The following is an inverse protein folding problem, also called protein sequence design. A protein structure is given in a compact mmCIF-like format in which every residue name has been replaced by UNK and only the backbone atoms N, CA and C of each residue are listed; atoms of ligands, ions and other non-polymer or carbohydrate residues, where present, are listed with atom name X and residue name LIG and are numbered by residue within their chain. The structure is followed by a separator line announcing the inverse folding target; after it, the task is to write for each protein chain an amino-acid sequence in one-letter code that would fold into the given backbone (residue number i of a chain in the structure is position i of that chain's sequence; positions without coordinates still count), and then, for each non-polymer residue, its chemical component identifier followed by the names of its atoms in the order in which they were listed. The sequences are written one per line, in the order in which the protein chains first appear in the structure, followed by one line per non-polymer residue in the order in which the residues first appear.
data_IF_162069847939
#
_entry.id   IF_162069847939
#
_cell.length_a   1.000
_cell.length_b   1.000
_cell.length_c   1.000
_cell.angle_alpha   90.00
_cell.angle_beta   90.00
_cell.angle_gamma   90.00
#
_symmetry.space_group_name_H-M   'P 1'
#
loop_
_entity.id
_entity.type
_entity.pdbx_description
1 polymer ?
#
# COMPACT_ATOMS: atom_id res chain seq x y z
N UNK A 1 50.78 -20.15 -16.06
CA UNK A 1 50.27 -19.32 -15.59
C UNK A 1 49.10 -19.06 -16.68
N UNK A 2 47.78 -19.51 -16.48
CA UNK A 2 47.00 -19.06 -17.60
C UNK A 2 46.25 -17.73 -17.77
N UNK A 3 46.37 -17.32 -18.76
CA UNK A 3 46.04 -15.74 -19.39
C UNK A 3 44.61 -15.75 -18.94
N UNK A 4 43.96 -14.88 -17.75
CA UNK A 4 42.54 -14.42 -17.76
C UNK A 4 42.12 -13.70 -18.96
N UNK A 5 41.30 -14.11 -19.24
CA UNK A 5 40.29 -13.85 -20.36
C UNK A 5 39.28 -12.34 -19.73
N UNK A 6 40.04 -11.15 -20.13
CA UNK A 6 39.55 -9.86 -19.87
C UNK A 6 38.75 -9.43 -20.18
N UNK A 7 37.49 -9.73 -19.93
CA UNK A 7 36.21 -9.23 -20.93
C UNK A 7 35.51 -7.71 -20.67
N UNK A 8 35.68 -6.93 -21.86
CA UNK A 8 35.34 -5.42 -22.00
C UNK A 8 34.23 -5.03 -21.82
N UNK A 9 33.64 -4.37 -20.87
CA UNK A 9 32.58 -3.92 -21.09
C UNK A 9 32.14 -2.29 -21.67
N UNK A 10 31.72 -1.94 -22.87
CA UNK A 10 31.53 -0.28 -22.96
C UNK A 10 30.37 0.21 -23.07
N UNK A 11 29.97 0.82 -22.51
CA UNK A 11 28.72 1.70 -22.06
C UNK A 11 28.88 3.11 -22.74
N UNK A 12 27.47 3.36 -23.16
CA UNK A 12 27.77 4.32 -24.14
C UNK A 12 26.24 5.29 -23.64
N UNK A 13 26.34 6.10 -22.35
CA UNK A 13 25.16 6.63 -22.02
C UNK A 13 24.23 7.84 -23.21
N UNK A 14 25.05 7.97 -23.75
CA UNK A 14 24.95 9.26 -25.10
C UNK A 14 24.24 8.12 -26.05
N UNK A 15 23.83 7.15 -26.61
CA UNK A 15 23.03 6.85 -27.37
C UNK A 15 21.92 6.21 -26.44
N UNK A 16 21.73 5.85 -25.66
CA UNK A 16 20.58 6.05 -24.57
C UNK A 16 19.03 6.83 -25.16
N UNK A 17 18.66 5.88 -25.83
CA UNK A 17 17.04 6.81 -26.25
C UNK A 17 15.84 6.45 -25.74
N UNK A 18 15.84 6.25 -24.09
CA UNK A 18 14.90 6.03 -23.49
C UNK A 18 14.92 6.51 -22.47
N UNK A 19 14.03 6.74 -21.12
CA UNK A 19 14.36 6.58 -19.76
C UNK A 19 13.58 5.41 -19.29
N UNK A 20 14.01 5.59 -18.05
CA UNK A 20 13.60 4.45 -17.53
C UNK A 20 12.95 4.60 -16.53
N UNK A 21 11.45 4.77 -16.50
CA UNK A 21 10.64 4.76 -15.52
C UNK A 21 10.69 4.94 -13.68
N UNK A 22 10.85 6.01 -13.04
CA UNK A 22 11.34 6.09 -11.60
C UNK A 22 10.59 5.32 -10.72
N UNK A 23 9.59 4.65 -11.04
CA UNK A 23 8.63 4.06 -10.43
C UNK A 23 8.48 2.60 -10.68
N UNK A 24 9.74 1.78 -11.38
CA UNK A 24 10.23 0.79 -11.04
C UNK A 24 11.09 1.02 -10.13
N UNK A 25 11.59 1.03 -9.17
CA UNK A 25 11.78 1.89 -7.86
C UNK A 25 11.14 1.81 -6.71
N UNK A 26 9.79 1.64 -6.38
CA UNK A 26 8.89 1.50 -6.15
C UNK A 26 8.99 0.62 -4.97
N UNK A 27 8.38 0.86 -3.54
CA UNK A 27 8.20 -0.56 -2.62
C UNK A 27 7.39 -1.02 -2.07
N UNK A 28 6.90 -2.04 -1.72
CA UNK A 28 5.64 -2.27 -1.19
C UNK A 28 5.58 -2.18 0.36
N UNK A 29 4.62 -2.20 0.85
CA UNK A 29 4.26 -2.85 2.41
C UNK A 29 2.43 -3.57 2.43
N UNK A 30 3.13 -4.77 3.60
CA UNK A 30 2.11 -5.80 3.43
C UNK A 30 1.43 -6.10 4.94
N UNK A 31 0.73 -6.42 4.85
CA UNK A 31 -0.25 -7.17 6.43
C UNK A 31 0.65 -8.64 6.82
N UNK A 32 1.77 -8.57 6.33
CA UNK A 32 2.33 -9.95 6.49
C UNK A 32 3.88 -9.87 7.99
N UNK A 33 3.65 -10.72 8.76
CA UNK A 33 4.38 -10.48 9.49
C UNK A 33 4.41 -9.21 10.74
N UNK A 34 5.60 -8.95 10.78
CA UNK A 34 5.53 -7.61 11.67
C UNK A 34 5.95 -6.64 10.28
N UNK A 35 5.52 -6.46 9.32
CA UNK A 35 5.65 -5.49 8.32
C UNK A 35 5.11 -4.49 8.84
N UNK A 36 4.07 -4.37 9.18
CA UNK A 36 2.67 -3.17 9.44
C UNK A 36 2.93 -2.58 11.15
N UNK A 37 2.57 -3.79 11.29
CA UNK A 37 2.73 -3.95 13.36
C UNK A 37 3.64 -4.37 13.50
N UNK A 38 4.65 -3.17 14.80
CA UNK A 38 5.74 -3.35 15.12
C UNK A 38 6.98 -2.69 14.30
N UNK A 39 6.57 -3.07 13.05
CA UNK A 39 7.61 -2.70 11.88
C UNK A 39 7.38 -1.10 10.96
N UNK A 40 6.59 -0.80 10.56
CA UNK A 40 6.18 0.24 10.04
C UNK A 40 5.41 1.02 11.00
N UNK A 41 4.26 0.81 11.69
CA UNK A 41 3.42 1.30 12.25
C UNK A 41 3.29 0.79 13.88
N UNK A 42 3.84 1.40 14.88
CA UNK A 42 3.73 0.75 16.72
C UNK A 42 2.35 1.93 17.00
N UNK A 43 1.86 3.02 16.59
CA UNK A 43 1.02 3.65 17.47
C UNK A 43 1.54 5.04 18.12
N UNK A 44 0.97 5.91 18.25
CA UNK A 44 1.38 7.32 18.69
C UNK A 44 1.70 7.27 20.39
N UNK A 45 1.02 6.56 21.10
CA UNK A 45 1.21 6.06 22.25
C UNK A 45 2.61 4.73 22.87
N UNK A 46 2.97 4.32 21.65
CA UNK A 46 4.42 3.15 21.42
C UNK A 46 5.42 4.02 22.33
N UNK A 47 5.73 3.19 23.00
CA UNK A 47 7.20 3.57 23.67
C UNK A 47 8.43 3.32 23.10
N UNK A 48 8.22 3.15 21.90
CA UNK A 48 8.95 2.50 20.24
C UNK A 48 9.10 4.26 19.90
N UNK A 49 10.11 4.34 19.67
CA UNK A 49 10.20 5.80 19.05
C UNK A 49 9.45 6.04 17.63
N UNK A 50 8.77 6.98 17.43
CA UNK A 50 7.97 7.07 16.71
C UNK A 50 7.67 8.74 15.89
N UNK A 51 7.09 8.94 15.13
CA UNK A 51 6.52 10.12 14.35
C UNK A 51 4.85 9.87 14.08
N UNK A 52 4.07 9.99 14.78
CA UNK A 52 2.67 10.14 14.42
C UNK A 52 2.12 8.59 14.59
N UNK A 53 2.64 7.32 15.18
CA UNK A 53 2.90 6.40 15.19
C UNK A 53 3.32 5.34 13.95
N UNK A 54 4.23 5.90 13.37
CA UNK A 54 5.40 5.37 12.30
C UNK A 54 6.70 6.03 12.71
N UNK A 55 7.20 4.21 13.21
CA UNK A 55 8.53 3.97 14.00
C UNK A 55 9.69 4.84 12.87
N UNK A 56 10.62 5.24 13.67
CA UNK A 56 11.17 6.99 13.27
C UNK A 56 12.19 6.42 12.51
N UNK A 57 12.78 5.71 13.01
CA UNK A 57 14.14 4.28 12.03
C UNK A 57 14.01 4.35 10.67
N UNK A 58 12.60 3.48 10.79
CA UNK A 58 12.18 3.11 8.96
C UNK A 58 11.64 3.90 8.50
N UNK A 59 11.15 5.03 8.98
CA UNK A 59 10.30 6.57 8.29
C UNK A 59 11.86 7.47 7.58
N UNK A 60 12.78 7.19 8.64
CA UNK A 60 14.26 7.73 7.82
C UNK A 60 15.00 6.92 6.99
N UNK A 61 15.00 5.86 7.06
CA UNK A 61 15.37 4.83 6.20
C UNK A 61 14.99 4.83 4.75
N UNK A 62 12.97 4.87 4.68
CA UNK A 62 12.47 5.11 3.62
C UNK A 62 12.62 6.65 2.77
N UNK A 63 12.90 7.72 3.66
CA UNK A 63 13.01 8.71 3.20
C UNK A 63 14.41 8.62 2.13
N UNK A 64 15.70 8.18 3.26
CA UNK A 64 16.69 8.04 2.12
C UNK A 64 16.76 7.16 1.19
N UNK A 65 15.48 6.25 0.91
CA UNK A 65 15.78 5.48 -0.30
C UNK A 65 15.12 6.29 -1.61
N UNK A 66 14.43 7.61 -0.70
CA UNK A 66 13.30 8.39 -1.72
C UNK A 66 12.65 7.33 -3.10
N UNK A 67 11.95 6.92 -2.30
CA UNK A 67 11.19 5.98 -2.88
C UNK A 67 10.05 6.61 -3.89
N UNK A 68 9.93 6.66 -5.16
CA UNK A 68 9.06 6.93 -5.81
C UNK A 68 7.29 6.92 -5.86
N UNK A 69 6.97 5.27 -5.11
CA UNK A 69 5.63 4.91 -4.28
C UNK A 69 6.11 3.95 -4.04
N UNK A 70 4.56 3.64 -2.93
CA UNK A 70 4.02 2.30 -2.29
C UNK A 70 3.31 2.01 -2.03
N UNK A 71 3.48 0.70 -2.70
CA UNK A 71 1.84 -0.43 -2.42
C UNK A 71 1.62 -0.82 -1.02
N UNK A 72 0.35 -0.49 -0.75
CA UNK A 72 -0.88 -1.37 0.30
C UNK A 72 -1.80 -1.35 0.08
N UNK A 73 -2.37 -2.60 0.87
CA UNK A 73 -1.98 -3.12 1.89
C UNK A 73 -1.67 -4.48 1.77
N UNK A 74 -1.05 -4.94 0.53
CA UNK A 74 0.29 -6.21 0.01
C UNK A 74 -0.34 -6.46 -0.61
N UNK A 75 0.03 -7.86 -0.95
CA UNK A 75 -0.50 -9.09 -1.48
C UNK A 75 -1.76 -9.75 -1.94
N UNK A 76 -1.58 -11.32 -1.32
CA UNK A 76 -2.62 -12.05 -0.96
C UNK A 76 -3.53 -11.40 -0.04
N UNK A 77 -3.11 -10.63 1.07
CA UNK A 77 -3.78 -9.74 2.31
C UNK A 77 -4.76 -8.88 1.59
N UNK A 78 -4.35 -8.27 0.07
CA UNK A 78 -5.19 -7.22 -0.39
C UNK A 78 -6.63 -7.72 -0.57
N UNK A 79 -6.66 -9.38 -1.05
CA UNK A 79 -7.63 -9.85 -1.70
C UNK A 79 -8.57 -10.22 -0.11
N UNK A 80 -8.46 -10.20 0.86
CA UNK A 80 -9.29 -10.17 2.01
C UNK A 80 -9.34 -8.63 3.13
N UNK A 81 -8.83 -7.81 2.59
CA UNK A 81 -8.88 -6.53 3.05
C UNK A 81 -10.40 -5.87 3.19
N UNK A 82 -10.99 -5.50 3.75
CA UNK A 82 -12.24 -4.77 3.61
C UNK A 82 -11.78 -3.45 3.84
N UNK A 83 -11.55 -2.54 3.45
CA UNK A 83 -11.03 -1.18 3.60
C UNK A 83 -11.60 -0.23 4.89
N UNK A 84 -13.66 -0.74 4.70
CA UNK A 84 -14.33 0.53 5.77
C UNK A 84 -13.50 -0.20 7.39
N UNK A 85 -12.79 -1.22 7.26
CA UNK A 85 -12.68 -2.20 8.72
C UNK A 85 -11.58 -1.22 9.17
N UNK A 86 -10.83 0.00 8.55
CA UNK A 86 -9.66 0.47 8.01
C UNK A 86 -9.65 1.84 8.64
N UNK A 87 -10.95 2.55 9.05
CA UNK A 87 -11.82 3.71 9.00
C UNK A 87 -12.27 4.44 10.51
N UNK A 88 -12.12 5.64 10.40
CA UNK A 88 -12.93 5.88 11.53
C UNK A 88 -12.07 6.07 13.07
N UNK A 89 -13.00 6.11 14.10
CA UNK A 89 -11.93 5.81 15.15
C UNK A 89 -11.03 4.60 15.70
N UNK A 90 -10.05 4.83 15.67
CA UNK A 90 -8.87 3.26 15.99
C UNK A 90 -9.63 2.45 16.72
N UNK A 91 -9.74 2.89 18.06
CA UNK A 91 -10.41 1.52 19.14
C UNK A 91 -12.02 1.23 18.59
N UNK A 92 -12.45 1.63 17.66
CA UNK A 92 -13.86 0.52 17.06
C UNK A 92 -13.56 0.00 15.81
N UNK A 93 -12.47 0.20 15.48
CA UNK A 93 -12.13 -1.29 13.85
C UNK A 93 -12.37 -2.63 14.82
N UNK A 94 -12.83 -2.85 13.62
CA UNK A 94 -13.08 -4.62 14.00
C UNK A 94 -11.67 -5.24 13.79
N UNK A 95 -11.15 -6.36 14.33
CA UNK A 95 -10.49 -6.86 14.79
C UNK A 95 -10.56 -8.29 13.34
N UNK A 96 -9.58 -8.50 12.56
CA UNK A 96 -9.70 -9.70 11.71
C UNK A 96 -8.75 -10.89 11.74
N UNK A 97 -9.19 -11.77 11.61
CA UNK A 97 -7.41 -12.97 11.54
C UNK A 97 -6.81 -12.90 9.76
N UNK A 98 -5.86 -12.76 9.78
CA UNK A 98 -5.29 -12.63 8.36
C UNK A 98 -4.72 -14.02 8.30
N UNK A 99 -5.54 -14.64 7.13
CA UNK A 99 -5.28 -16.05 6.87
C UNK A 99 -4.03 -16.54 6.13
N UNK A 100 -3.59 -15.56 4.90
CA UNK A 100 -2.69 -15.69 4.19
C UNK A 100 -1.66 -15.93 4.98
N UNK A 101 -0.83 -15.06 6.30
CA UNK A 101 -0.08 -15.00 6.69
C UNK A 101 -0.42 -15.49 7.83
N UNK A 102 -0.17 -16.56 8.68
CA UNK A 102 -0.05 -17.30 9.89
C UNK A 102 -1.14 -16.94 10.58
N UNK A 103 -2.25 -16.48 10.39
CA UNK A 103 -3.74 -16.20 11.23
C UNK A 103 -3.43 -15.02 12.23
N UNK A 104 -1.97 -14.17 12.22
CA UNK A 104 -2.27 -13.35 12.93
C UNK A 104 -3.37 -12.38 13.45
N UNK A 105 -3.90 -11.79 14.66
CA UNK A 105 -5.04 -10.57 14.50
C UNK A 105 -4.19 -9.55 13.62
N UNK A 106 -4.63 -9.12 12.91
CA UNK A 106 -5.24 -7.57 12.26
C UNK A 106 -5.81 -6.83 13.24
N UNK A 107 -5.84 -5.82 14.25
CA UNK A 107 -6.54 -4.68 14.93
C UNK A 107 -6.72 -3.27 14.03
N UNK A 108 -6.79 -3.63 12.48
CA UNK A 108 -6.51 -2.37 11.54
C UNK A 108 -6.89 -0.98 12.10
N UNK A 109 -5.25 -0.73 12.88
CA UNK A 109 -5.14 0.49 13.42
C UNK A 109 -4.50 1.30 12.41
N UNK A 110 -3.89 0.56 11.78
CA UNK A 110 -3.03 1.18 10.23
C UNK A 110 -4.35 0.96 9.26
N UNK A 111 -5.17 1.95 8.87
CA UNK A 111 -5.77 1.78 7.11
C UNK A 111 -5.51 2.78 6.18
N UNK A 112 -6.38 2.89 5.77
CA UNK A 112 -6.73 4.03 4.86
C UNK A 112 -5.81 5.38 4.96
N UNK A 113 -5.97 5.82 5.87
CA UNK A 113 -5.51 7.70 6.62
C UNK A 113 -4.21 7.36 7.11
N UNK A 114 -3.97 6.49 7.61
CA UNK A 114 -2.48 6.05 7.98
C UNK A 114 -1.46 5.73 6.91
N UNK A 115 -2.18 5.07 6.01
CA UNK A 115 -1.33 4.49 4.56
C UNK A 115 -1.40 6.13 3.84
N UNK A 116 -2.08 6.66 3.42
CA UNK A 116 -1.87 7.55 2.69
C UNK A 116 -1.35 9.00 3.07
N UNK A 117 -1.44 9.24 4.73
CA UNK A 117 -0.51 10.22 5.22
C UNK A 117 0.87 9.45 5.54
N UNK A 118 1.45 8.44 5.48
CA UNK A 118 3.11 8.11 5.49
C UNK A 118 3.07 8.40 3.78
N UNK A 119 2.60 7.90 2.91
CA UNK A 119 2.89 8.59 1.49
C UNK A 119 3.05 9.76 1.79
N UNK A 120 2.44 10.58 2.35
CA UNK A 120 2.28 12.46 2.02
C UNK A 120 3.61 12.83 3.01
N UNK A 121 3.94 11.78 4.21
CA UNK A 121 5.24 12.65 4.75
C UNK A 121 6.58 11.82 3.99
N UNK A 122 6.62 10.36 3.62
CA UNK A 122 7.43 10.61 1.99
C UNK A 122 7.85 11.33 1.25
N UNK A 123 6.43 11.78 0.85
CA UNK A 123 6.77 12.97 -0.72
C UNK A 123 6.46 11.67 -1.82
N UNK A 124 6.09 10.31 -1.53
CA UNK A 124 5.75 9.28 -2.65
C UNK A 124 4.78 9.00 -3.28
N UNK A 125 4.33 8.45 -4.24
CA UNK A 125 3.22 8.78 -4.95
C UNK A 125 2.37 7.01 -4.20
N UNK A 126 1.17 7.05 -3.64
CA UNK A 126 0.34 5.94 -3.25
C UNK A 126 0.07 4.77 -4.16
N UNK A 127 0.35 3.79 -4.26
CA UNK A 127 -0.51 2.73 -4.58
C UNK A 127 -1.22 1.78 -4.24
N UNK A 128 -2.44 1.70 -4.44
CA UNK A 128 -3.07 1.12 -3.68
C UNK A 128 -4.22 -0.01 -4.00
N UNK A 129 -3.70 -1.56 -3.66
CA UNK A 129 -4.54 -2.70 -3.96
C UNK A 129 -6.02 -3.28 -3.64
N UNK A 130 -7.06 -3.09 -4.22
CA UNK A 130 -8.15 -3.20 -4.43
C UNK A 130 -8.37 -4.63 -3.91
N UNK A 131 -9.48 -5.07 -3.30
CA UNK A 131 -9.91 -6.38 -2.96
C UNK A 131 -10.78 -6.79 -4.23
N UNK A 132 -10.43 -7.51 -4.58
CA UNK A 132 -11.20 -8.71 -6.18
C UNK A 132 -11.52 -9.76 -5.67
N UNK A 133 -10.53 -10.20 -4.58
CA UNK A 133 -10.72 -12.34 -4.05
C UNK A 133 -12.02 -12.23 -3.04
N UNK A 134 -12.44 -11.18 -1.86
CA UNK A 134 -13.62 -11.42 -0.96
C UNK A 134 -14.70 -10.12 -1.42
N UNK A 135 -13.64 -9.12 -1.78
CA UNK A 135 -14.90 -7.64 -2.00
C UNK A 135 -15.73 -7.48 -3.14
N UNK A 136 -16.36 -6.45 -3.12
CA UNK A 136 -17.54 -6.37 -4.51
C UNK A 136 -16.92 -5.33 -5.28
N UNK A 137 -16.72 -4.74 -6.35
CA UNK A 137 -16.69 -3.68 -7.51
C UNK A 137 -17.34 -2.77 -6.69
N UNK A 138 -18.56 -2.85 -6.07
CA UNK A 138 -19.53 -1.44 -5.34
C UNK A 138 -18.45 -1.38 -4.62
N UNK A 139 -17.92 -2.11 -3.39
CA UNK A 139 -16.69 -1.79 -2.11
C UNK A 139 -15.46 -0.79 -2.92
N UNK A 140 -14.84 -1.65 -4.31
CA UNK A 140 -14.00 -1.29 -4.75
C UNK A 140 -13.94 0.55 -5.41
N UNK A 141 -15.44 0.45 -5.87
CA UNK A 141 -15.56 1.91 -6.30
C UNK A 141 -15.82 3.13 -4.84
N UNK A 142 -16.45 2.92 -4.20
CA UNK A 142 -16.79 3.72 -3.13
C UNK A 142 -15.13 3.80 -2.05
N UNK A 143 -14.37 2.91 -2.10
CA UNK A 143 -12.91 3.39 -1.84
C UNK A 143 -12.29 4.13 -2.79
N UNK A 144 -12.13 3.63 -4.07
CA UNK A 144 -11.75 5.17 -4.57
C UNK A 144 -12.33 6.53 -4.76
N UNK A 145 -13.81 6.35 -4.28
CA UNK A 145 -14.91 7.30 -4.04
C UNK A 145 -13.94 8.32 -2.68
N UNK A 146 -14.12 7.78 -1.79
CA UNK A 146 -13.36 8.06 -0.66
C UNK A 146 -12.04 8.58 -0.68
N UNK A 147 -11.23 7.89 -0.90
CA UNK A 147 -9.94 8.84 -1.26
C UNK A 147 -9.42 9.86 -2.04
N UNK A 148 -10.86 9.90 -3.32
CA UNK A 148 -9.84 10.76 -4.53
C UNK A 148 -11.18 12.30 -4.99
N UNK A 149 -12.58 11.73 -4.00
CA UNK A 149 -13.45 12.62 -4.34
C UNK A 149 -13.10 13.76 -3.33
N UNK A 150 -13.23 15.07 -4.47
CA UNK A 150 -13.58 16.20 -3.52
C UNK A 150 -15.11 16.59 -3.55
N UNK A 151 -15.77 15.88 -3.97
CA UNK A 151 -17.00 16.83 -4.45
C UNK A 151 -18.29 16.00 -3.02
N UNK A 152 -19.60 16.36 -3.30
CA UNK A 152 -20.80 16.61 -2.32
C UNK A 152 -21.17 15.25 -2.39
N UNK A 153 -20.33 14.03 -2.33
CA UNK A 153 -20.81 12.57 -2.54
C UNK A 153 -20.61 11.98 -0.96
N UNK A 154 -21.04 11.05 -0.70
CA UNK A 154 -21.41 10.09 0.79
C UNK A 154 -20.07 9.89 0.75
N UNK A 155 -19.15 9.28 0.30
CA UNK A 155 -17.72 8.97 0.31
C UNK A 155 -16.69 10.03 1.14
N UNK A 156 -16.71 10.67 0.05
CA UNK A 156 -15.90 12.58 0.27
C UNK A 156 -17.10 12.47 2.25
N UNK A 157 -18.27 13.15 1.92
CA UNK A 157 -18.32 13.22 3.27
C UNK A 157 -17.64 12.40 4.29
N UNK A 158 -17.79 11.18 4.23
CA UNK A 158 -17.52 9.85 5.64
C UNK A 158 -15.75 9.95 5.56
N UNK A 159 -14.78 10.33 4.54
CA UNK A 159 -13.82 11.16 4.77
C UNK A 159 -13.98 12.33 5.66
N UNK A 160 -14.32 13.62 4.99
CA UNK A 160 -14.46 14.24 6.52
C UNK A 160 -15.02 14.47 7.66
N UNK A 161 -15.97 13.27 7.64
CA UNK A 161 -16.52 12.76 9.30
C UNK A 161 -14.79 12.38 9.67
N UNK A 162 -14.38 10.99 9.12
CA UNK A 162 -13.33 10.52 9.87
C UNK A 162 -11.83 11.52 10.07
N UNK A 163 -12.18 12.93 9.86
CA UNK A 163 -10.92 13.96 10.05
C UNK A 163 -10.38 13.90 8.79
N UNK A 164 -10.57 13.93 7.19
CA UNK A 164 -10.01 14.47 6.22
C UNK A 164 -10.59 15.25 5.07
N UNK A 165 -10.29 16.22 5.45
CA UNK A 165 -11.11 17.70 4.54
C UNK A 165 -11.43 16.78 3.14
N UNK A 166 -9.52 16.92 2.50
CA UNK A 166 -9.22 17.50 0.89
C UNK A 166 -9.10 15.54 0.90
N UNK A 167 -9.34 15.34 -0.37
CA UNK A 167 -8.82 13.92 -1.41
C UNK A 167 -7.34 13.92 -1.14
N UNK A 168 -7.05 12.70 -1.09
CA UNK A 168 -5.58 12.33 -1.59
C UNK A 168 -5.59 12.46 -3.10
N UNK A 169 -4.22 12.74 -3.58
CA UNK A 169 -3.56 12.27 -5.26
C UNK A 169 -3.44 10.69 -5.29
N UNK A 170 -4.04 9.65 -5.44
CA UNK A 170 -4.05 8.40 -5.63
C UNK A 170 -3.60 8.34 -7.06
N UNK A 171 -2.00 7.92 -7.36
CA UNK A 171 -2.16 7.87 -8.81
C UNK A 171 -2.01 6.36 -9.40
N UNK A 172 -2.06 5.25 -8.68
CA UNK A 172 -1.46 4.26 -8.75
C UNK A 172 -2.68 2.93 -8.23
N UNK A 173 -3.58 2.16 -8.44
CA UNK A 173 -4.57 1.67 -8.11
C UNK A 173 -4.48 0.16 -8.86
N UNK A 174 -4.22 -1.03 -8.34
CA UNK A 174 -4.25 -2.58 -8.58
C UNK A 174 -5.46 -3.00 -8.39
N UNK A 175 -6.52 -3.52 -9.08
CA UNK A 175 -7.30 -4.63 -9.05
C UNK A 175 -7.48 -5.51 -9.19
N UNK A 176 -6.94 -5.98 -7.23
CA UNK A 176 -6.63 -7.18 -6.99
C UNK A 176 -5.05 -7.38 -7.60
N UNK A 177 -5.09 -8.73 -6.56
CA UNK A 177 -3.48 -9.22 -6.51
C UNK A 177 -3.61 -10.80 -7.12
N UNK A 178 -2.78 -11.49 -7.88
CA UNK A 178 -2.80 -12.62 -8.40
C UNK A 178 -3.94 -13.65 -8.23
N UNK A 179 -5.14 -12.82 -9.10
CA UNK A 179 -6.29 -13.16 -9.03
C UNK A 179 -6.35 -14.87 -9.97
N UNK A 180 -5.18 -15.62 -10.15
CA UNK A 180 -5.21 -16.61 -10.56
C UNK A 180 -4.97 -17.69 -9.36
N UNK A 181 -4.46 -16.99 -8.53
CA UNK A 181 -4.05 -17.87 -7.10
C UNK A 181 -5.05 -17.00 -6.29
N UNK A 182 -4.04 -16.78 -4.97
CA UNK A 182 -4.76 -16.13 -3.46
C UNK A 182 -5.69 -15.23 -3.24
N UNK A 183 -5.75 -14.46 -4.58
CA UNK A 183 -6.39 -13.32 -4.90
C UNK A 183 -7.81 -13.86 -5.88
N UNK A 184 -8.27 -15.38 -5.54
CA UNK A 184 -9.70 -15.73 -5.40
C UNK A 184 -9.43 -16.75 -6.57
N UNK A 185 -8.29 -17.63 -7.14
CA UNK A 185 -8.19 -18.31 -7.85
C UNK A 185 -9.11 -18.49 -9.06
N UNK A 186 -8.80 -17.53 -9.80
CA UNK A 186 -9.85 -16.67 -11.03
C UNK A 186 -9.36 -17.19 -12.14
N UNK A 187 -10.00 -17.73 -13.01
CA UNK A 187 -9.53 -17.99 -14.39
C UNK A 187 -9.54 -16.75 -15.38
N UNK A 188 -8.58 -16.08 -16.35
CA UNK A 188 -8.53 -15.11 -16.70
C UNK A 188 -9.98 -14.49 -17.27
N UNK A 189 -10.99 -15.06 -18.04
CA UNK A 189 -11.74 -14.58 -18.42
C UNK A 189 -13.16 -14.35 -17.32
N UNK A 190 -13.15 -14.76 -16.38
CA UNK A 190 -13.69 -14.50 -15.09
C UNK A 190 -13.25 -13.29 -14.53
N UNK A 191 -12.08 -12.97 -14.34
CA UNK A 191 -11.14 -11.99 -13.77
C UNK A 191 -11.73 -10.76 -14.82
N UNK A 192 -11.63 -10.67 -16.12
CA UNK A 192 -12.51 -9.93 -17.14
C UNK A 192 -13.07 -9.64 -16.89
N UNK A 193 -14.36 -10.39 -16.94
CA UNK A 193 -15.67 -10.30 -16.62
C UNK A 193 -16.05 -8.60 -15.39
#
# INVERSE_FOLDING_TARGET
MSAQDVVTVAVHPSQGTQKISRHIYGQFAEHLGTCIYGGLWVGEESPIPNTKGYRTDVLEALKRLDIPNLRWPGGCFADEYHWMDGIGPRNERPKMSNNNWGGLVEDNSFGTHEFLNLCEILGCEPYVSLNVGSGTVEEMAKWVEYMTSDGDTPMAKLRRENGRDKAWKVRFIGVGNESWGCGGNMRPEYYAD
#
